data_IF_407141068316
#
_entry.id   IF_407141068316
#
_cell.length_a   1.000
_cell.length_b   1.000
_cell.length_c   1.000
_cell.angle_alpha   90.00
_cell.angle_beta   90.00
_cell.angle_gamma   90.00
#
_symmetry.space_group_name_H-M   'P 1'
#
loop_
_entity.id
_entity.type
_entity.pdbx_description
1 polymer ?
#
# COMPACT_ATOMS: atom_id res chain seq x y z
N UNK A 1 -26.13 -16.15 5.88
CA UNK A 1 -25.66 -14.78 5.10
C UNK A 1 -24.47 -15.64 4.60
N UNK A 2 -23.62 -15.28 3.33
CA UNK A 2 -22.46 -15.72 3.20
C UNK A 2 -22.05 -14.34 3.63
N UNK A 3 -21.29 -14.76 4.52
CA UNK A 3 -19.56 -14.08 5.48
C UNK A 3 -18.63 -13.73 4.31
N UNK A 4 -19.51 -12.54 3.32
CA UNK A 4 -18.39 -12.51 2.82
C UNK A 4 -17.54 -11.42 3.19
N UNK A 5 -16.34 -11.55 3.63
CA UNK A 5 -15.21 -10.89 4.47
C UNK A 5 -15.24 -9.82 4.22
N UNK A 6 -15.51 -8.63 4.63
CA UNK A 6 -15.61 -7.40 4.84
C UNK A 6 -13.74 -6.74 4.00
N UNK A 7 -13.63 -6.41 2.90
CA UNK A 7 -12.30 -6.03 2.92
C UNK A 7 -12.47 -5.05 4.04
N UNK A 8 -11.32 -4.21 4.39
CA UNK A 8 -11.43 -2.86 4.76
C UNK A 8 -9.71 -2.19 4.74
N UNK A 9 -9.54 -0.97 5.06
CA UNK A 9 -7.87 -0.06 4.39
C UNK A 9 -7.50 -0.60 6.18
N UNK A 10 -6.24 -0.89 5.74
CA UNK A 10 -5.64 -1.36 6.81
C UNK A 10 -4.08 0.06 6.55
N UNK A 11 -3.83 0.76 7.52
CA UNK A 11 -2.41 0.95 7.74
C UNK A 11 -1.42 0.18 8.34
N UNK A 12 -0.32 -0.14 7.70
CA UNK A 12 0.75 -1.02 8.07
C UNK A 12 2.18 -0.13 8.06
N UNK A 13 2.25 0.01 9.31
CA UNK A 13 4.16 0.78 9.90
C UNK A 13 4.84 -0.62 9.76
N UNK A 14 6.05 -0.08 9.01
CA UNK A 14 7.08 -1.03 9.35
C UNK A 14 8.41 -0.07 9.55
N UNK A 15 9.42 -1.02 10.42
CA UNK A 15 11.25 -0.16 9.95
C UNK A 15 11.47 -0.42 8.82
N UNK A 16 11.76 0.60 8.13
CA UNK A 16 13.10 -0.25 7.18
C UNK A 16 13.98 0.75 7.13
N UNK A 17 15.09 -0.12 6.27
CA UNK A 17 16.70 0.54 5.95
C UNK A 17 16.15 1.15 4.31
N UNK A 18 16.26 2.37 4.22
CA UNK A 18 16.82 3.39 3.53
C UNK A 18 17.94 3.06 2.41
N UNK A 19 18.15 4.07 1.55
CA UNK A 19 18.67 3.81 0.19
C UNK A 19 20.55 4.21 0.69
N UNK A 20 20.10 5.19 2.16
CA UNK A 20 21.55 5.20 2.59
C UNK A 20 21.84 4.45 3.80
N UNK A 21 21.12 3.56 4.23
CA UNK A 21 21.49 2.69 5.63
C UNK A 21 20.71 3.43 6.43
N UNK A 22 20.02 4.58 6.73
CA UNK A 22 19.41 4.89 7.46
C UNK A 22 18.10 4.22 8.00
N UNK A 23 17.65 3.91 9.37
CA UNK A 23 16.33 3.13 9.80
C UNK A 23 14.99 4.53 9.69
N UNK A 24 14.01 4.19 9.24
CA UNK A 24 13.22 4.77 8.86
C UNK A 24 11.66 4.30 9.18
N UNK A 25 11.05 4.81 9.37
CA UNK A 25 9.27 4.37 9.46
C UNK A 25 8.64 4.34 8.04
N UNK A 26 8.42 3.55 7.33
CA UNK A 26 7.64 3.22 6.32
C UNK A 26 5.82 2.79 6.72
N UNK A 27 4.91 3.85 6.17
CA UNK A 27 3.71 3.29 6.34
C UNK A 27 3.18 2.99 5.09
N UNK A 28 2.58 1.69 4.75
CA UNK A 28 2.02 1.66 3.44
C UNK A 28 -0.01 1.10 3.92
N UNK A 29 -0.47 2.21 3.13
CA UNK A 29 -1.81 1.62 3.39
C UNK A 29 -2.35 0.17 2.24
N UNK A 30 -2.73 -0.56 2.60
CA UNK A 30 -3.86 -1.59 1.64
C UNK A 30 -4.97 -2.66 2.57
N UNK A 31 -5.66 -2.59 1.41
CA UNK A 31 -7.28 -3.59 1.40
C UNK A 31 -6.56 -4.64 2.23
N UNK A 32 -7.78 -5.03 2.87
CA UNK A 32 -7.33 -6.62 3.63
C UNK A 32 -8.53 -7.18 4.34
N UNK A 33 -8.55 -8.74 4.31
CA UNK A 33 -9.70 -9.09 5.27
C UNK A 33 -9.05 -9.72 6.68
N UNK A 34 -7.72 -9.11 6.81
CA UNK A 34 -7.41 -9.75 7.93
C UNK A 34 -5.74 -9.11 8.51
N UNK A 35 -5.31 -8.79 9.45
CA UNK A 35 -4.23 -7.86 9.98
C UNK A 35 -3.12 -8.75 9.68
N UNK A 36 -3.03 -10.05 9.95
CA UNK A 36 -1.79 -10.76 9.56
C UNK A 36 -1.85 -10.99 7.92
N UNK A 37 -3.28 -11.14 7.25
CA UNK A 37 -2.50 -11.23 5.68
C UNK A 37 -2.14 -10.27 5.76
N UNK A 38 -3.18 -9.29 5.66
CA UNK A 38 -2.31 -7.92 5.55
C UNK A 38 -1.05 -7.01 5.62
N UNK A 39 -0.50 -7.78 6.89
CA UNK A 39 0.73 -7.76 6.82
C UNK A 39 1.95 -8.14 6.42
N UNK A 40 1.47 -9.41 6.02
CA UNK A 40 2.41 -10.13 5.07
C UNK A 40 2.80 -9.67 3.60
N UNK A 41 1.31 -9.22 2.93
CA UNK A 41 1.28 -8.74 1.75
C UNK A 41 1.70 -7.20 1.94
N UNK A 42 1.87 -6.15 2.17
CA UNK A 42 2.50 -5.18 2.87
C UNK A 42 3.59 -5.32 2.70
N UNK A 43 4.46 -6.34 3.78
CA UNK A 43 5.94 -6.74 3.42
C UNK A 43 6.37 -6.83 1.76
N UNK A 44 5.62 -7.91 1.29
CA UNK A 44 5.93 -8.74 0.32
C UNK A 44 6.03 -7.21 -0.58
N UNK A 45 4.71 -6.60 -0.84
CA UNK A 45 4.41 -5.10 -1.91
C UNK A 45 6.42 -4.31 -1.68
N UNK A 46 6.49 -3.65 -0.05
CA UNK A 46 7.85 -2.97 0.03
C UNK A 46 8.81 -3.90 -0.47
N UNK A 47 9.17 -4.87 -0.20
CA UNK A 47 10.21 -5.62 -0.92
C UNK A 47 10.80 -5.80 -2.54
N UNK A 48 9.30 -5.94 -3.15
CA UNK A 48 9.11 -6.16 -4.52
C UNK A 48 9.12 -4.54 -5.86
N UNK A 49 8.61 -3.73 -4.89
CA UNK A 49 8.31 -2.57 -5.53
C UNK A 49 9.07 -1.33 -5.42
N UNK A 50 10.18 -1.29 -3.75
CA UNK A 50 10.95 -0.34 -3.55
C UNK A 50 12.04 -0.81 -4.09
N UNK A 51 12.84 -0.66 -4.60
CA UNK A 51 14.47 -1.06 -4.70
C UNK A 51 15.40 -0.75 -3.40
N UNK A 52 14.86 0.69 -3.33
CA UNK A 52 15.94 1.78 -1.87
C UNK A 52 15.17 1.20 -0.50
N UNK A 53 14.45 0.34 -0.05
CA UNK A 53 13.71 -0.49 0.74
C UNK A 53 14.42 -1.87 1.25
N UNK A 54 15.08 -1.84 2.56
CA UNK A 54 15.59 -3.23 2.89
C UNK A 54 15.37 -3.57 4.52
N UNK A 55 15.22 -4.55 4.68
CA UNK A 55 15.93 -5.15 5.91
C UNK A 55 14.04 -4.90 6.83
N UNK A 56 12.65 -4.97 5.90
CA UNK A 56 11.62 -4.49 6.77
C UNK A 56 11.33 -5.54 7.93
N UNK A 57 11.14 -4.75 8.76
CA UNK A 57 10.67 -5.10 10.38
C UNK A 57 9.13 -4.33 10.66
N UNK A 58 8.72 -5.76 10.66
CA UNK A 58 6.75 -5.08 11.23
C UNK A 58 6.95 -4.34 12.29
N UNK A 59 6.22 -3.52 12.50
CA UNK A 59 6.36 -2.58 13.35
C UNK A 59 4.45 -2.40 14.09
N UNK A 60 3.23 -1.70 13.39
CA UNK A 60 2.44 -1.79 13.47
C UNK A 60 1.10 -1.91 12.69
N UNK A 61 0.23 -2.13 12.76
CA UNK A 61 -0.98 -2.53 12.25
C UNK A 61 -2.13 -2.19 12.69
N UNK A 62 -3.40 -0.88 12.06
CA UNK A 62 -4.33 -0.43 12.22
C UNK A 62 -5.31 -0.50 11.22
N UNK A 63 -6.41 -0.56 11.55
CA UNK A 63 -7.93 -0.12 9.98
C UNK A 63 -7.57 1.78 10.50
N UNK A 64 -7.63 2.02 8.98
CA UNK A 64 -7.31 2.93 8.61
C UNK A 64 -8.31 3.78 9.08
N UNK A 65 -8.26 5.05 9.49
CA UNK A 65 -9.53 6.15 9.73
C UNK A 65 -9.77 6.42 8.14
N UNK A 66 -11.42 6.89 8.52
CA UNK A 66 -12.73 7.03 7.25
C UNK A 66 -11.80 7.86 6.08
N UNK A 67 -11.38 9.34 6.97
CA UNK A 67 -10.42 10.07 6.33
C UNK A 67 -8.83 9.57 5.62
N UNK A 68 -8.49 8.86 6.05
CA UNK A 68 -7.58 8.11 5.42
C UNK A 68 -7.66 7.44 4.23
N UNK A 69 -8.78 6.39 4.30
CA UNK A 69 -9.22 5.78 3.53
C UNK A 69 -10.08 6.53 2.06
N UNK A 70 -10.61 7.73 2.47
CA UNK A 70 -10.74 8.65 1.31
C UNK A 70 -9.81 8.89 1.31
N UNK A 71 -8.72 9.68 1.51
CA UNK A 71 -7.65 10.23 0.97
C UNK A 71 -7.04 9.03 -0.21
N UNK A 72 -6.52 7.51 0.15
CA UNK A 72 -6.06 7.05 -0.66
C UNK A 72 -7.12 6.00 -1.82
N UNK A 73 -8.19 6.21 -1.61
CA UNK A 73 -9.25 5.96 -2.72
C UNK A 73 -9.02 7.33 -3.79
N UNK A 74 -9.03 8.17 -3.06
CA UNK A 74 -9.02 9.44 -4.11
C UNK A 74 -7.43 9.09 -4.71
N UNK A 75 -6.27 9.31 -3.89
CA UNK A 75 -4.87 9.01 -4.71
C UNK A 75 -5.15 7.88 -5.68
N UNK A 76 -5.54 6.99 -5.61
CA UNK A 76 -5.79 5.37 -6.55
C UNK A 76 -6.36 5.79 -7.82
N UNK A 77 -7.65 6.32 -7.57
CA UNK A 77 -8.32 7.49 -9.32
C UNK A 77 -7.52 7.86 -9.77
N UNK A 78 -7.01 9.09 -8.76
CA UNK A 78 -5.80 9.75 -9.87
C UNK A 78 -4.86 8.96 -10.55
N UNK A 79 -4.30 7.97 -9.45
CA UNK A 79 -3.53 6.90 -10.54
C UNK A 79 -3.78 5.88 -12.02
N UNK A 80 -5.07 5.68 -11.58
CA UNK A 80 -5.78 4.77 -12.64
C UNK A 80 -5.70 6.01 -13.57
N UNK A 81 -6.65 7.14 -13.60
CA UNK A 81 -7.15 8.29 -14.32
C UNK A 81 -5.78 8.54 -15.26
N UNK A 82 -4.81 8.82 -14.57
CA UNK A 82 -2.95 8.93 -15.42
C UNK A 82 -2.34 7.67 -15.88
N UNK A 83 -2.95 6.73 -15.77
CA UNK A 83 -2.02 5.16 -16.56
C UNK A 83 -3.23 5.15 -17.92
N UNK A 84 -4.47 5.75 -17.52
CA UNK A 84 -5.63 5.24 -18.29
C UNK A 84 -5.19 6.57 -20.04
N UNK A 85 -4.66 7.75 -19.31
CA UNK A 85 -4.27 9.03 -20.43
C UNK A 85 -2.94 8.34 -21.05
N UNK A 86 -1.81 7.41 -20.29
CA UNK A 86 -0.73 7.23 -21.19
C UNK A 86 -0.56 6.06 -21.92
N UNK A 87 -2.35 5.40 -21.74
CA UNK A 87 -2.23 4.31 -22.63
C UNK A 87 -3.07 5.01 -23.69
N UNK A 88 -3.37 6.41 -23.92
CA UNK A 88 -4.25 6.43 -25.19
C UNK A 88 -3.34 7.63 -25.67
N UNK A 89 -2.57 7.91 -25.07
CA UNK A 89 -0.84 8.35 -25.89
C UNK A 89 -0.36 7.91 -26.73
N UNK A 90 0.10 6.74 -25.99
CA UNK A 90 0.71 5.48 -26.83
C UNK A 90 -0.20 4.85 -27.93
N UNK A 91 -1.14 4.89 -27.94
CA UNK A 91 -2.11 3.97 -28.68
C UNK A 91 -2.53 4.73 -30.26
N UNK A 92 -1.56 5.88 -30.55
CA UNK A 92 -1.78 6.66 -32.01
C UNK A 92 -0.29 7.07 -32.90
N UNK A 93 0.00 5.71 -32.82
CA UNK A 93 1.57 5.64 -33.98
C UNK A 93 1.00 4.20 -34.67
#
# INVERSE_FOLDING_TARGET
MKDELMQVWYRVTFMVTDHLGERCEYSIFCQGSSETGTAVSAVVGILNSKEEFSSPTFKSIRIATYHEAEQFEAELDELADQDAKKLEEEGDE
#
